data_IF_043039741188
#
_entry.id   IF_043039741188
#
_cell.length_a   1.000
_cell.length_b   1.000
_cell.length_c   1.000
_cell.angle_alpha   90.00
_cell.angle_beta   90.00
_cell.angle_gamma   90.00
#
_symmetry.space_group_name_H-M   'P 1'
#
loop_
_entity.id
_entity.type
_entity.pdbx_description
1 polymer ?
#
# COMPACT_ATOMS: atom_id res chain seq x y z
N UNK A 1 13.39 4.24 22.95
CA UNK A 1 14.08 3.82 21.12
C UNK A 1 13.08 2.80 20.36
N UNK A 2 12.07 2.47 21.04
CA UNK A 2 10.92 1.67 20.56
C UNK A 2 9.64 2.18 19.72
N UNK A 3 9.57 3.84 20.33
CA UNK A 3 8.73 4.10 20.10
C UNK A 3 8.17 4.99 18.57
N UNK A 4 9.49 5.52 18.07
CA UNK A 4 9.64 5.75 17.10
C UNK A 4 9.13 4.99 15.69
N UNK A 5 10.10 4.23 15.82
CA UNK A 5 9.89 2.74 14.81
C UNK A 5 8.27 2.32 14.58
N UNK A 6 7.40 2.17 15.92
CA UNK A 6 6.29 1.85 15.68
C UNK A 6 5.33 2.65 14.56
N UNK A 7 5.50 4.36 15.08
CA UNK A 7 4.83 4.96 14.02
C UNK A 7 5.07 5.15 12.79
N UNK A 8 6.52 5.23 12.51
CA UNK A 8 6.88 5.14 11.24
C UNK A 8 6.15 3.68 10.34
N UNK A 9 6.32 2.54 10.75
CA UNK A 9 5.77 1.05 10.51
C UNK A 9 4.63 1.34 10.27
N UNK A 10 3.23 2.43 11.29
CA UNK A 10 1.54 2.44 10.82
C UNK A 10 1.67 3.44 9.95
N UNK A 11 2.47 4.68 9.80
CA UNK A 11 2.18 5.23 8.90
C UNK A 11 2.50 5.03 7.20
N UNK A 12 4.03 3.92 7.33
CA UNK A 12 3.89 2.91 5.85
C UNK A 12 2.40 1.91 5.83
N UNK A 13 2.06 1.49 6.68
CA UNK A 13 1.08 0.38 6.15
C UNK A 13 -0.22 1.22 6.24
N UNK A 14 -0.82 2.21 6.39
CA UNK A 14 -1.60 3.03 6.16
C UNK A 14 -1.58 3.49 4.91
N UNK A 15 -0.43 4.08 4.57
CA UNK A 15 0.24 4.49 3.27
C UNK A 15 -0.23 3.60 1.94
N UNK A 16 0.69 2.65 2.26
CA UNK A 16 0.54 1.15 1.40
C UNK A 16 -1.44 0.92 1.17
N UNK A 17 -2.09 0.80 2.17
CA UNK A 17 -3.53 0.44 2.46
C UNK A 17 -4.96 1.16 1.63
N UNK A 18 -4.05 2.76 1.69
CA UNK A 18 -4.23 3.70 1.17
C UNK A 18 -4.39 3.85 -0.58
N UNK A 19 -3.21 3.55 -0.64
CA UNK A 19 -2.75 3.70 -2.44
C UNK A 19 -3.31 1.65 -3.09
N UNK A 20 -3.61 0.68 -2.57
CA UNK A 20 -4.02 -0.59 -2.83
C UNK A 20 -5.67 -0.39 -2.46
N UNK A 21 -6.24 0.64 -1.78
CA UNK A 21 -7.93 0.94 -2.45
C UNK A 21 -8.19 1.70 -2.86
N UNK A 22 -7.09 2.72 -3.46
CA UNK A 22 -7.68 4.07 -4.03
C UNK A 22 -7.25 3.55 -5.58
N UNK A 23 -6.21 3.54 -5.54
CA UNK A 23 -5.76 2.85 -6.96
C UNK A 23 -5.69 1.74 -7.41
N UNK A 24 -5.55 0.04 -6.56
CA UNK A 24 -5.97 -0.57 -7.26
C UNK A 24 -7.23 -1.16 -7.40
N UNK A 25 -8.29 -0.34 -6.05
CA UNK A 25 -9.38 -1.01 -5.99
C UNK A 25 -9.51 -2.49 -4.99
N UNK A 26 -8.26 -2.68 -4.32
CA UNK A 26 -7.68 -3.41 -3.61
C UNK A 26 -8.46 -3.52 -2.03
N UNK A 27 -9.63 -3.95 -1.62
CA UNK A 27 -9.95 -3.58 -0.12
C UNK A 27 -9.29 -4.00 1.02
N UNK A 28 -8.40 -4.92 1.09
CA UNK A 28 -7.15 -5.35 1.99
C UNK A 28 -6.06 -5.76 1.49
N UNK A 29 -4.84 -5.84 1.48
CA UNK A 29 -3.62 -6.79 1.35
C UNK A 29 -3.60 -7.89 2.54
N UNK A 30 -4.51 -8.23 3.01
CA UNK A 30 -4.76 -9.36 4.03
C UNK A 30 -4.64 -10.31 3.34
N UNK A 31 -4.05 -11.67 3.60
CA UNK A 31 -4.69 -13.22 2.34
C UNK A 31 -5.97 -13.63 3.25
N UNK A 32 -6.95 -13.55 2.54
CA UNK A 32 -7.85 -14.04 2.80
C UNK A 32 -8.51 -15.54 2.33
N UNK A 33 -7.14 -16.11 1.66
CA UNK A 33 -7.35 -17.96 1.12
C UNK A 33 -8.59 -18.20 0.03
N UNK A 34 -8.95 -16.97 -0.93
CA UNK A 34 -9.79 -17.07 -1.58
C UNK A 34 -9.50 -16.25 -2.99
N UNK A 35 -9.41 -17.02 -4.19
CA UNK A 35 -8.75 -16.78 -4.94
C UNK A 35 -9.60 -15.20 -5.81
N UNK A 36 -10.66 -15.45 -5.94
CA UNK A 36 -11.59 -13.98 -6.00
C UNK A 36 -11.33 -12.79 -5.46
N UNK A 37 -10.77 -12.92 -3.93
CA UNK A 37 -10.67 -12.04 -2.94
C UNK A 37 -8.86 -11.62 -2.94
N UNK A 38 -7.95 -12.37 -3.46
CA UNK A 38 -6.46 -12.42 -2.94
C UNK A 38 -6.07 -12.47 -4.84
N UNK A 39 -6.59 -12.55 -5.88
CA UNK A 39 -5.88 -12.49 -7.10
C UNK A 39 -6.30 -11.57 -7.76
N UNK A 40 -5.99 -10.29 -8.15
CA UNK A 40 -6.24 -9.10 -8.90
C UNK A 40 -5.79 -9.23 -10.34
N UNK A 41 -6.67 -9.16 -11.00
CA UNK A 41 -6.58 -9.22 -12.58
C UNK A 41 -6.40 -7.07 -12.86
N UNK A 42 -5.33 -6.20 -12.92
CA UNK A 42 -4.64 -5.19 -12.97
C UNK A 42 -3.95 -4.42 -13.86
N UNK A 43 -4.55 -3.33 -14.66
CA UNK A 43 -3.58 -2.63 -16.03
C UNK A 43 -2.59 -2.17 -15.55
N UNK A 44 -1.69 -2.15 -16.38
CA UNK A 44 -0.38 -1.84 -16.07
C UNK A 44 0.15 -0.86 -15.77
N UNK A 45 -0.55 0.16 -15.94
CA UNK A 45 -0.85 1.73 -15.76
C UNK A 45 -0.99 2.17 -14.20
N UNK A 46 -2.77 1.29 -13.86
CA UNK A 46 -2.91 1.41 -12.54
C UNK A 46 -1.42 0.63 -11.27
N UNK A 47 -0.36 -0.19 -11.90
CA UNK A 47 0.40 -0.60 -11.46
C UNK A 47 1.28 0.70 -11.01
N UNK A 48 1.87 1.38 -12.35
CA UNK A 48 2.43 2.23 -12.17
C UNK A 48 2.55 3.55 -11.28
N UNK A 49 0.96 3.32 -11.60
CA UNK A 49 0.87 4.65 -10.58
C UNK A 49 0.87 4.41 -8.98
N UNK A 50 0.54 3.37 -8.61
CA UNK A 50 0.56 2.60 -7.28
C UNK A 50 2.25 2.43 -7.06
N UNK A 51 2.99 2.17 -7.27
CA UNK A 51 4.34 2.25 -7.44
C UNK A 51 4.65 3.68 -7.03
N UNK A 52 4.73 4.54 -8.19
CA UNK A 52 4.64 5.88 -8.27
C UNK A 52 4.19 6.61 -6.95
N UNK A 53 3.04 6.12 -6.25
CA UNK A 53 2.61 6.95 -5.07
C UNK A 53 2.91 6.57 -3.74
N UNK A 54 3.60 4.98 -3.87
CA UNK A 54 4.25 4.82 -3.15
C UNK A 54 6.09 5.11 -2.65
N UNK A 55 6.46 5.08 -3.32
CA UNK A 55 7.71 5.72 -3.69
C UNK A 55 7.58 7.16 -3.30
N UNK A 56 6.59 7.98 -3.27
CA UNK A 56 6.67 9.04 -2.42
C UNK A 56 6.21 9.43 -1.35
N UNK A 57 5.39 8.65 -0.92
CA UNK A 57 4.80 8.31 0.20
C UNK A 57 6.00 8.18 1.19
N UNK A 58 6.86 7.50 0.62
CA UNK A 58 7.73 6.48 1.69
C UNK A 58 9.13 8.08 1.24
N UNK A 59 9.12 8.42 0.39
CA UNK A 59 10.16 9.75 0.41
C UNK A 59 9.93 11.12 1.65
N UNK A 60 8.23 11.04 1.58
CA UNK A 60 8.09 11.88 2.58
C UNK A 60 7.81 12.01 3.87
N UNK A 61 8.05 10.47 3.96
CA UNK A 61 8.27 10.02 5.62
C UNK A 61 9.35 10.76 6.19
N UNK A 62 10.64 10.47 4.96
CA UNK A 62 12.03 10.32 5.06
C UNK A 62 12.82 12.09 5.41
N UNK A 63 11.42 13.00 5.64
CA UNK A 63 12.15 14.38 6.04
C UNK A 63 11.84 14.74 7.23
#
# INVERSE_FOLDING_TARGET
MTKTRRHTQEYKDAAIQTIARDLLGIETLDTRKSDSLDFHDLAVWSIREALAAAFEAGRQTSR
#
